data_IF_874978333027
#
_entry.id   IF_874978333027
#
_cell.length_a   1.000
_cell.length_b   1.000
_cell.length_c   1.000
_cell.angle_alpha   90.00
_cell.angle_beta   90.00
_cell.angle_gamma   90.00
#
_symmetry.space_group_name_H-M   'P 1'
#
loop_
_entity.id
_entity.type
_entity.pdbx_description
1 polymer ?
#
# COMPACT_ATOMS: atom_id res chain seq x y z
N UNK A 1 -6.06 -30.62 61.49
CA UNK A 1 -4.45 -30.94 62.13
C UNK A 1 -3.52 -30.78 61.68
N UNK A 2 -2.38 -29.35 61.86
CA UNK A 2 -1.48 -28.76 62.97
C UNK A 2 -0.28 -29.34 62.64
N UNK A 3 0.76 -28.69 62.27
CA UNK A 3 1.50 -27.50 62.53
C UNK A 3 2.50 -27.79 63.74
N UNK A 4 3.79 -27.19 62.99
CA UNK A 4 5.50 -26.75 64.01
C UNK A 4 6.48 -28.12 63.47
N UNK A 5 7.57 -27.54 63.57
CA UNK A 5 8.78 -26.45 62.90
C UNK A 5 9.75 -26.33 64.12
N UNK A 6 11.27 -26.30 64.06
CA UNK A 6 12.11 -25.58 64.90
C UNK A 6 13.14 -26.96 65.30
N UNK A 7 14.51 -27.40 65.15
CA UNK A 7 15.91 -26.21 65.79
C UNK A 7 16.65 -26.94 65.26
N UNK A 8 17.79 -25.72 64.42
CA UNK A 8 19.28 -24.71 64.78
C UNK A 8 20.57 -26.05 65.64
N UNK A 9 21.48 -26.15 64.67
CA UNK A 9 23.24 -25.79 64.67
C UNK A 9 23.81 -26.36 66.24
N UNK A 10 25.33 -25.89 66.18
CA UNK A 10 25.97 -26.30 65.08
C UNK A 10 27.66 -26.72 65.78
N UNK A 11 28.33 -27.16 65.11
CA UNK A 11 30.34 -27.49 65.67
C UNK A 11 31.00 -28.31 65.30
N UNK A 12 31.69 -28.74 65.17
CA UNK A 12 32.91 -28.58 64.86
C UNK A 12 33.90 -29.11 63.63
N UNK A 13 34.54 -28.56 63.50
CA UNK A 13 36.30 -28.67 62.73
C UNK A 13 36.92 -29.84 62.51
N UNK A 14 37.67 -30.42 61.28
CA UNK A 14 38.85 -31.46 61.46
C UNK A 14 39.05 -31.53 60.04
N UNK A 15 40.03 -30.99 59.41
CA UNK A 15 40.93 -31.78 58.17
C UNK A 15 41.92 -33.00 58.23
N UNK A 16 42.07 -33.41 56.80
CA UNK A 16 43.25 -33.27 56.70
C UNK A 16 43.44 -33.41 55.22
N UNK A 17 44.48 -32.96 54.79
CA UNK A 17 44.90 -32.92 53.38
C UNK A 17 44.59 -33.77 52.07
N UNK A 18 44.47 -32.34 51.40
CA UNK A 18 44.15 -33.06 49.65
C UNK A 18 45.69 -32.44 48.93
N UNK A 19 45.97 -32.91 47.89
CA UNK A 19 47.13 -31.81 47.24
C UNK A 19 46.40 -31.23 46.39
N UNK A 20 47.76 -30.10 46.29
CA UNK A 20 47.83 -29.01 45.19
C UNK A 20 47.66 -29.52 43.70
N UNK A 21 46.92 -28.80 42.76
CA UNK A 21 47.30 -28.72 41.73
C UNK A 21 48.71 -27.59 41.11
N UNK A 22 49.10 -28.77 40.17
CA UNK A 22 50.51 -27.76 39.50
C UNK A 22 50.54 -27.12 38.93
N UNK A 23 50.76 -26.05 38.84
CA UNK A 23 50.90 -24.52 37.34
C UNK A 23 50.89 -25.10 35.96
N UNK A 24 49.59 -24.29 35.73
CA UNK A 24 50.65 -25.27 34.03
C UNK A 24 51.15 -23.70 32.75
N UNK A 25 51.77 -23.90 31.97
CA UNK A 25 53.01 -23.37 31.65
C UNK A 25 51.92 -22.42 30.65
N UNK A 26 52.94 -20.83 31.00
CA UNK A 26 52.63 -19.33 30.16
C UNK A 26 52.59 -19.65 28.69
N UNK A 27 51.94 -19.75 28.13
CA UNK A 27 52.60 -19.73 26.70
C UNK A 27 53.23 -18.02 26.30
N UNK A 28 54.48 -18.31 25.43
CA UNK A 28 55.61 -17.71 24.92
C UNK A 28 54.79 -17.37 23.39
N UNK A 29 55.50 -15.74 23.67
CA UNK A 29 54.86 -15.00 22.29
C UNK A 29 56.00 -15.18 21.65
N UNK A 30 55.87 -15.95 20.47
CA UNK A 30 56.01 -15.94 19.12
C UNK A 30 55.63 -15.86 17.67
N UNK A 31 56.21 -14.63 17.96
CA UNK A 31 55.50 -13.72 16.88
C UNK A 31 55.48 -14.65 14.98
N UNK A 32 54.22 -14.87 13.83
CA UNK A 32 54.39 -15.57 13.20
C UNK A 32 54.87 -14.34 11.93
N UNK A 33 55.45 -14.96 10.96
CA UNK A 33 56.39 -14.21 9.66
C UNK A 33 54.83 -13.01 8.99
N UNK A 34 55.06 -12.35 8.39
CA UNK A 34 54.50 -11.40 7.90
C UNK A 34 54.02 -12.23 6.25
N UNK A 35 52.56 -11.94 5.98
CA UNK A 35 52.46 -12.85 4.92
C UNK A 35 51.92 -11.93 4.05
N UNK A 36 52.41 -11.08 2.95
CA UNK A 36 52.03 -9.91 2.68
C UNK A 36 50.21 -10.71 0.89
N UNK A 37 49.28 -9.94 1.63
CA UNK A 37 48.14 -10.41 0.85
C UNK A 37 48.87 -9.45 -0.71
N UNK A 38 49.51 -9.89 -1.30
CA UNK A 38 49.38 -9.01 -2.95
C UNK A 38 47.71 -9.88 -3.53
N UNK A 39 46.79 -8.71 -3.47
CA UNK A 39 45.67 -9.56 -4.12
C UNK A 39 46.21 -9.76 -5.76
N UNK A 40 45.56 -10.95 -6.52
CA UNK A 40 45.60 -10.99 -7.58
C UNK A 40 44.20 -10.93 -8.60
N UNK A 41 44.85 -9.90 -9.60
CA UNK A 41 44.29 -9.13 -10.40
C UNK A 41 43.22 -10.44 -11.40
N UNK A 42 42.18 -10.52 -10.84
CA UNK A 42 41.16 -10.82 -12.15
C UNK A 42 41.50 -10.57 -13.68
N UNK A 43 41.98 -10.88 -14.51
CA UNK A 43 41.82 -10.64 -15.75
C UNK A 43 41.00 -11.00 -16.39
N UNK A 44 39.86 -9.83 -16.82
CA UNK A 44 38.95 -10.15 -17.66
C UNK A 44 39.11 -11.15 -19.16
N UNK A 45 38.98 -12.60 -18.96
CA UNK A 45 38.90 -13.21 -20.00
C UNK A 45 37.50 -12.50 -20.98
N UNK A 46 38.55 -12.04 -21.89
CA UNK A 46 37.53 -11.70 -23.44
C UNK A 46 36.65 -12.64 -24.04
N UNK A 47 35.93 -12.97 -23.72
CA UNK A 47 35.06 -14.16 -25.09
C UNK A 47 34.77 -12.91 -25.84
N UNK A 48 35.40 -13.64 -27.14
CA UNK A 48 35.00 -12.96 -28.46
C UNK A 48 33.92 -13.46 -29.20
N UNK A 49 32.86 -12.91 -29.48
CA UNK A 49 31.58 -13.30 -30.13
C UNK A 49 32.30 -13.22 -31.70
N UNK A 50 31.65 -13.98 -32.21
CA UNK A 50 31.84 -14.32 -33.72
C UNK A 50 31.06 -13.62 -34.25
N UNK A 51 31.60 -13.14 -35.50
CA UNK A 51 30.18 -11.88 -36.65
C UNK A 51 29.06 -12.79 -37.25
N UNK A 52 27.64 -12.34 -37.33
CA UNK A 52 26.80 -12.22 -38.42
C UNK A 52 26.33 -13.59 -38.64
N UNK A 53 25.47 -14.48 -38.23
CA UNK A 53 24.62 -15.25 -39.06
C UNK A 53 22.86 -14.43 -38.98
N UNK A 54 22.73 -13.94 -39.57
CA UNK A 54 21.10 -13.30 -39.95
C UNK A 54 19.88 -14.53 -40.00
N UNK A 55 19.31 -13.75 -39.20
CA UNK A 55 17.46 -15.04 -38.75
C UNK A 55 16.30 -13.73 -38.25
N UNK A 56 15.20 -13.88 -38.79
CA UNK A 56 14.35 -12.60 -39.21
C UNK A 56 13.66 -11.85 -38.07
N UNK A 57 13.87 -10.92 -38.80
CA UNK A 57 12.99 -9.70 -37.85
C UNK A 57 11.43 -9.78 -37.52
N UNK A 58 10.56 -9.57 -36.48
CA UNK A 58 8.87 -10.25 -36.34
C UNK A 58 8.55 -9.09 -37.64
N UNK A 59 7.87 -9.79 -38.02
CA UNK A 59 6.68 -9.28 -39.41
C UNK A 59 5.97 -7.83 -38.55
N UNK A 60 6.19 -6.59 -38.90
CA UNK A 60 5.23 -5.36 -38.25
C UNK A 60 3.55 -5.90 -39.74
N UNK A 61 2.83 -5.83 -38.81
CA UNK A 61 1.29 -6.06 -39.64
C UNK A 61 1.15 -4.48 -40.20
N UNK A 62 0.87 -4.04 -41.85
CA UNK A 62 0.72 -3.66 -42.56
C UNK A 62 -0.16 -2.50 -41.58
N UNK A 63 -0.25 -1.31 -41.81
CA UNK A 63 -1.11 -0.08 -41.83
C UNK A 63 -1.97 -0.11 -42.47
N UNK A 64 -3.57 -0.45 -41.54
CA UNK A 64 -5.03 0.19 -42.03
C UNK A 64 -4.89 1.15 -42.66
N UNK A 65 -5.22 1.14 -43.97
CA UNK A 65 -5.74 2.45 -45.62
C UNK A 65 -6.67 2.93 -44.54
N UNK A 66 -7.14 4.33 -44.50
CA UNK A 66 -7.84 5.23 -44.54
C UNK A 66 -9.06 5.14 -45.46
N UNK A 67 -10.28 4.73 -45.74
CA UNK A 67 -11.54 4.69 -46.36
C UNK A 67 -11.95 6.16 -46.90
N UNK A 68 -12.52 6.31 -47.78
CA UNK A 68 -12.40 7.94 -47.72
C UNK A 68 -14.15 8.22 -47.72
N UNK A 69 -13.90 9.40 -46.87
CA UNK A 69 -15.19 10.17 -46.27
C UNK A 69 -16.05 10.69 -47.58
N UNK A 70 -17.36 10.58 -47.50
CA UNK A 70 -18.20 10.94 -48.03
C UNK A 70 -19.08 12.40 -47.81
N UNK A 71 -19.33 13.36 -48.15
CA UNK A 71 -19.70 14.80 -47.55
C UNK A 71 -20.93 14.60 -46.78
N UNK A 72 -20.97 15.05 -45.93
CA UNK A 72 -22.65 15.75 -45.01
C UNK A 72 -23.11 17.24 -45.81
N UNK A 73 -24.17 17.22 -46.20
CA UNK A 73 -24.73 18.39 -46.65
C UNK A 73 -25.77 19.07 -46.00
N UNK A 74 -25.63 20.03 -45.84
CA UNK A 74 -26.78 21.27 -44.93
C UNK A 74 -27.67 20.97 -45.31
N UNK A 75 -29.14 21.10 -44.20
CA UNK A 75 -29.97 21.79 -43.71
C UNK A 75 -30.72 21.98 -42.76
N UNK A 76 -30.88 23.07 -42.71
CA UNK A 76 -31.87 24.11 -41.14
C UNK A 76 -32.98 23.10 -41.37
N UNK A 77 -33.71 23.11 -40.17
CA UNK A 77 -35.11 23.75 -39.56
C UNK A 77 -36.53 23.41 -40.34
N UNK A 78 -37.55 23.12 -39.13
CA UNK A 78 -38.27 23.46 -39.21
C UNK A 78 -39.84 22.60 -39.42
N UNK A 79 -40.92 22.42 -38.42
CA UNK A 79 -41.84 22.50 -38.15
C UNK A 79 -43.22 21.17 -38.45
N UNK A 80 -43.53 20.59 -37.66
CA UNK A 80 -44.77 20.44 -37.10
C UNK A 80 -46.11 19.63 -38.39
N UNK A 81 -46.45 18.31 -38.67
CA UNK A 81 -47.96 17.81 -38.01
C UNK A 81 -48.30 16.82 -37.51
N UNK A 82 -49.17 17.14 -36.77
CA UNK A 82 -50.04 15.39 -36.61
C UNK A 82 -51.07 14.23 -37.52
N UNK A 83 -51.08 13.44 -37.07
CA UNK A 83 -51.96 12.75 -36.32
C UNK A 83 -52.28 11.00 -36.66
N UNK A 84 -52.37 10.88 -35.21
CA UNK A 84 -53.56 10.11 -34.49
C UNK A 84 -54.20 8.88 -35.37
N UNK A 85 -53.97 7.85 -34.77
CA UNK A 85 -54.93 6.77 -34.14
C UNK A 85 -54.23 5.37 -33.73
N UNK A 86 -54.36 4.53 -32.88
CA UNK A 86 -56.00 4.64 -31.72
C UNK A 86 -55.35 3.31 -30.76
N UNK A 87 -55.50 3.06 -29.87
CA UNK A 87 -56.16 2.39 -28.60
C UNK A 87 -55.64 1.09 -28.50
N UNK A 88 -55.31 0.30 -27.70
CA UNK A 88 -55.78 -0.05 -26.07
C UNK A 88 -55.04 -0.32 -25.20
N UNK A 89 -55.19 -0.29 -23.73
CA UNK A 89 -54.87 -1.08 -22.33
C UNK A 89 -53.60 -1.63 -22.22
N UNK A 90 -53.47 -1.45 -21.06
CA UNK A 90 -53.61 -1.42 -19.31
C UNK A 90 -52.67 -0.98 -18.65
N UNK A 91 -53.05 -1.12 -17.25
CA UNK A 91 -52.72 0.33 -16.56
C UNK A 91 -51.70 0.33 -14.90
N UNK A 92 -50.80 1.48 -14.85
CA UNK A 92 -50.81 1.69 -13.49
C UNK A 92 -51.09 2.94 -12.84
N UNK A 93 -51.09 2.28 -11.27
CA UNK A 93 -50.99 3.26 -10.10
C UNK A 93 -51.68 4.61 -9.69
N UNK A 94 -52.85 4.59 -8.78
CA UNK A 94 -53.37 5.93 -8.10
C UNK A 94 -52.22 6.34 -7.02
N UNK A 95 -52.13 7.44 -6.69
CA UNK A 95 -51.81 8.12 -5.40
C UNK A 95 -52.90 8.28 -4.58
N UNK A 96 -52.64 8.00 -3.22
CA UNK A 96 -53.56 8.17 -2.02
C UNK A 96 -52.81 9.57 -1.08
N UNK A 97 -54.07 10.28 -0.57
CA UNK A 97 -53.50 11.63 0.09
C UNK A 97 -53.91 10.96 1.46
N UNK A 98 -53.53 11.65 2.83
CA UNK A 98 -54.18 11.54 4.48
C UNK A 98 -54.69 12.15 5.07
N UNK A 99 -54.73 11.74 6.23
CA UNK A 99 -55.88 12.37 7.64
C UNK A 99 -54.55 11.86 8.93
N UNK A 100 -55.25 12.49 10.03
CA UNK A 100 -54.84 13.57 10.84
C UNK A 100 -54.42 13.30 12.05
N UNK A 101 -54.08 14.70 12.41
CA UNK A 101 -53.66 14.60 14.37
C UNK A 101 -54.72 15.19 15.45
N UNK A 102 -54.56 15.06 16.78
CA UNK A 102 -54.99 15.30 18.29
C UNK A 102 -54.40 14.95 18.95
N UNK A 103 -53.70 15.69 19.74
CA UNK A 103 -54.07 16.12 21.28
C UNK A 103 -54.19 15.54 22.73
N UNK A 104 -53.56 16.38 23.18
CA UNK A 104 -53.42 15.99 24.85
C UNK A 104 -53.86 15.23 25.89
N UNK A 105 -52.93 14.83 27.25
CA UNK A 105 -52.22 15.88 27.94
C UNK A 105 -51.72 14.98 29.16
N UNK A 106 -50.84 15.45 30.30
CA UNK A 106 -50.23 14.64 30.83
C UNK A 106 -50.34 14.26 32.45
N UNK A 107 -49.78 13.01 33.38
CA UNK A 107 -50.37 12.76 34.62
C UNK A 107 -48.60 12.24 35.49
N UNK A 108 -47.68 13.03 36.21
CA UNK A 108 -47.34 13.37 37.46
C UNK A 108 -46.46 11.71 38.06
N UNK A 109 -45.24 11.98 38.45
CA UNK A 109 -44.36 11.28 39.46
C UNK A 109 -44.93 10.35 40.81
N UNK A 110 -43.75 9.66 41.56
CA UNK A 110 -42.67 10.71 42.40
C UNK A 110 -41.69 9.45 42.72
N UNK A 111 -40.66 9.76 42.69
CA UNK A 111 -39.50 9.62 43.81
C UNK A 111 -39.30 8.75 44.36
N UNK A 112 -37.53 8.15 45.09
CA UNK A 112 -36.77 9.43 45.12
C UNK A 112 -35.36 8.96 44.86
N UNK A 113 -33.98 10.02 44.86
CA UNK A 113 -32.98 9.83 45.26
C UNK A 113 -32.25 10.03 46.74
N UNK A 114 -31.48 9.51 46.68
CA UNK A 114 -30.17 9.12 48.11
C UNK A 114 -29.00 9.52 47.95
N UNK A 115 -28.50 10.54 48.07
CA UNK A 115 -26.97 10.77 48.30
C UNK A 115 -26.40 9.89 48.89
N UNK A 116 -24.94 9.99 48.20
CA UNK A 116 -23.82 9.32 48.97
C UNK A 116 -22.12 9.76 48.26
N UNK A 117 -21.42 10.67 48.94
CA UNK A 117 -20.64 11.26 49.29
C UNK A 117 -19.11 10.69 47.77
N UNK A 118 -18.49 11.57 47.72
CA UNK A 118 -16.83 11.34 47.52
C UNK A 118 -15.95 11.13 48.12
N UNK A 119 -15.02 9.90 47.67
CA UNK A 119 -13.91 11.23 47.90
C UNK A 119 -12.85 11.23 47.53
N UNK A 120 -11.73 12.18 46.83
CA UNK A 120 -10.56 12.62 46.11
C UNK A 120 -10.49 11.57 45.88
N UNK A 121 -9.84 11.80 44.28
CA UNK A 121 -8.43 11.42 43.88
C UNK A 121 -7.80 12.37 42.69
N UNK A 122 -6.78 12.86 43.75
CA UNK A 122 -5.81 14.11 42.98
C UNK A 122 -5.29 13.99 41.81
N UNK A 123 -5.17 14.86 40.71
CA UNK A 123 -4.89 15.19 39.17
C UNK A 123 -3.86 15.65 39.57
N UNK A 124 -2.92 15.27 38.45
CA UNK A 124 -1.75 16.36 38.21
C UNK A 124 -1.98 17.10 36.95
N UNK A 125 -2.39 18.04 36.63
CA UNK A 125 -2.84 18.81 35.69
C UNK A 125 -1.11 19.08 34.93
N UNK A 126 -1.09 18.56 34.01
CA UNK A 126 -0.23 19.28 32.69
C UNK A 126 -0.61 18.40 31.30
N UNK A 127 -1.62 18.61 30.80
CA UNK A 127 -1.24 18.47 29.17
C UNK A 127 -1.25 19.48 28.51
N UNK A 128 -0.15 19.50 28.15
CA UNK A 128 0.28 20.73 27.21
C UNK A 128 -0.17 20.94 25.85
N UNK A 129 -0.69 21.77 25.21
CA UNK A 129 -1.06 21.71 23.99
C UNK A 129 -0.17 21.31 22.91
N UNK A 130 0.20 20.13 22.02
CA UNK A 130 0.02 19.48 21.43
C UNK A 130 1.20 20.74 20.19
N UNK A 131 2.42 20.29 20.46
CA UNK A 131 3.19 21.62 19.15
C UNK A 131 2.79 21.35 17.27
N UNK A 132 2.15 22.18 17.12
CA UNK A 132 1.99 22.46 15.90
C UNK A 132 2.95 22.06 15.10
N UNK A 133 4.32 21.58 15.71
CA UNK A 133 5.48 21.70 14.77
C UNK A 133 4.86 20.44 13.69
N UNK A 134 5.50 20.14 12.67
CA UNK A 134 5.10 18.83 11.44
C UNK A 134 6.42 18.27 12.10
N UNK A 135 5.72 16.78 12.24
CA UNK A 135 7.13 15.26 12.71
C UNK A 135 7.99 14.93 11.37
N UNK A 136 7.95 15.99 11.05
CA UNK A 136 9.14 15.64 9.07
C UNK A 136 9.65 17.49 9.38
N UNK A 137 11.03 17.18 8.66
CA UNK A 137 11.80 18.59 8.72
C UNK A 137 11.87 19.02 7.66
N UNK A 138 11.08 20.36 7.70
CA UNK A 138 11.45 21.15 6.89
C UNK A 138 12.51 21.75 5.96
N UNK A 139 13.13 21.10 4.37
CA UNK A 139 14.24 21.75 4.30
C UNK A 139 14.15 22.83 3.26
N UNK A 140 15.25 23.73 2.97
CA UNK A 140 15.34 24.49 1.96
C UNK A 140 15.68 23.91 0.38
N UNK A 141 15.10 24.81 -0.93
CA UNK A 141 15.73 24.01 -1.86
C UNK A 141 17.55 24.17 -1.93
N UNK A 142 18.26 24.73 -1.01
CA UNK A 142 19.68 24.12 -1.47
C UNK A 142 20.00 23.14 -0.80
N UNK A 143 19.31 22.66 0.08
CA UNK A 143 19.54 21.56 0.59
C UNK A 143 19.26 20.42 0.26
N UNK A 144 18.31 20.64 -0.84
CA UNK A 144 18.17 19.30 -1.69
C UNK A 144 18.36 19.34 -2.99
N UNK A 145 19.25 20.44 -3.38
CA UNK A 145 20.32 20.57 -4.67
C UNK A 145 21.37 20.02 -4.04
N UNK A 146 21.88 19.96 -3.34
CA UNK A 146 23.69 19.29 -2.65
C UNK A 146 23.30 17.82 -2.40
N UNK A 147 21.95 17.50 -2.03
CA UNK A 147 21.91 15.98 -1.14
C UNK A 147 22.62 15.28 -2.58
N UNK A 148 23.40 14.24 -1.58
CA UNK A 148 23.65 13.43 -2.55
C UNK A 148 22.99 12.12 -2.76
N UNK A 149 22.92 11.88 -4.14
CA UNK A 149 22.34 11.05 -5.15
C UNK A 149 23.16 9.97 -5.59
N UNK A 150 22.52 8.65 -5.36
CA UNK A 150 23.45 7.41 -5.59
C UNK A 150 22.86 7.00 -6.50
N UNK A 151 21.68 6.75 -7.11
CA UNK A 151 20.73 5.91 -8.52
C UNK A 151 19.75 7.23 -8.88
N UNK A 152 19.43 7.09 -10.06
CA UNK A 152 18.03 7.40 -10.05
C UNK A 152 17.20 5.68 -10.50
N UNK A 153 16.19 6.23 -9.64
CA UNK A 153 14.89 4.96 -9.22
C UNK A 153 13.91 4.56 -10.44
N UNK A 154 13.26 6.18 -10.34
CA UNK A 154 12.53 6.57 -11.65
C UNK A 154 12.24 8.10 -12.19
N UNK A 155 11.96 7.83 -13.64
CA UNK A 155 11.62 9.28 -13.96
C UNK A 155 10.39 9.38 -14.86
N UNK A 156 9.31 9.74 -14.95
CA UNK A 156 7.90 9.87 -15.02
C UNK A 156 7.41 11.23 -15.36
N UNK A 157 5.94 11.26 -16.03
CA UNK A 157 4.75 12.33 -15.87
C UNK A 157 4.56 12.95 -14.32
N UNK A 158 4.79 11.70 -13.60
CA UNK A 158 4.61 12.88 -11.80
C UNK A 158 5.83 13.25 -11.53
N UNK A 159 7.13 13.19 -11.69
CA UNK A 159 8.47 13.41 -10.94
C UNK A 159 9.43 12.62 -11.31
N UNK A 160 10.35 12.88 -10.51
CA UNK A 160 11.88 12.15 -10.35
C UNK A 160 12.00 11.23 -8.75
N UNK A 161 12.08 10.10 -9.18
CA UNK A 161 12.57 9.42 -7.85
C UNK A 161 14.21 8.96 -7.71
N UNK A 162 14.85 9.08 -6.96
CA UNK A 162 16.08 8.97 -6.78
C UNK A 162 16.24 8.17 -5.34
N UNK A 163 17.55 7.47 -5.14
CA UNK A 163 17.89 7.09 -4.10
C UNK A 163 18.81 7.72 -3.49
N UNK A 164 18.71 8.53 -2.12
CA UNK A 164 19.89 9.12 -1.78
C UNK A 164 20.53 8.85 -0.15
N UNK A 165 21.32 9.41 0.12
CA UNK A 165 21.98 8.68 1.60
C UNK A 165 21.63 9.74 2.33
N UNK A 166 20.41 9.64 3.26
CA UNK A 166 20.58 10.93 4.45
C UNK A 166 20.24 10.20 5.72
N UNK A 167 21.04 11.18 6.65
CA UNK A 167 21.33 10.61 7.87
C UNK A 167 22.03 9.33 8.36
N UNK A 168 23.01 8.95 7.26
CA UNK A 168 23.26 7.74 7.11
C UNK A 168 22.65 6.88 6.46
N UNK A 169 21.20 6.72 6.00
CA UNK A 169 20.11 5.68 5.87
C UNK A 169 20.34 5.79 4.27
N UNK A 170 19.97 4.68 3.48
CA UNK A 170 19.24 4.85 2.38
C UNK A 170 17.61 5.57 2.44
N UNK A 171 17.89 6.73 1.85
CA UNK A 171 16.13 7.07 1.68
C UNK A 171 16.01 7.51 0.16
N UNK A 172 14.48 7.97 -0.21
CA UNK A 172 13.90 8.17 -1.25
C UNK A 172 14.11 9.77 -1.38
N UNK A 173 14.45 10.19 -2.69
CA UNK A 173 14.16 11.71 -2.49
C UNK A 173 12.91 11.47 -3.60
N UNK A 174 11.44 12.26 -3.44
CA UNK A 174 10.19 12.07 -4.41
C UNK A 174 10.36 13.47 -4.60
N UNK A 175 11.04 13.98 -5.78
CA UNK A 175 10.46 15.01 -6.76
C UNK A 175 9.37 15.53 -7.40
N UNK A 176 8.40 15.91 -7.15
CA UNK A 176 6.73 15.86 -7.82
C UNK A 176 6.94 17.10 -9.07
N UNK A 177 6.74 16.70 -10.52
CA UNK A 177 6.92 17.53 -11.36
C UNK A 177 5.09 18.00 -11.94
N UNK A 178 5.05 19.32 -12.26
CA UNK A 178 3.65 19.72 -12.75
C UNK A 178 2.57 19.18 -11.86
N UNK A 179 2.92 19.35 -10.78
CA UNK A 179 1.62 19.32 -9.61
C UNK A 179 1.55 20.46 -8.59
N UNK A 180 0.48 21.38 -8.51
CA UNK A 180 0.04 22.40 -7.28
C UNK A 180 0.18 22.18 -6.30
N UNK A 181 0.81 23.22 -5.67
CA UNK A 181 0.86 22.98 -4.03
C UNK A 181 -0.23 22.16 -3.43
N UNK A 182 -1.13 22.74 -4.08
CA UNK A 182 -2.27 21.78 -2.50
C UNK A 182 -2.25 20.78 -2.99
N UNK A 183 -2.15 19.87 -4.40
CA UNK A 183 -2.39 18.23 -4.61
C UNK A 183 -1.11 17.72 -3.76
N UNK A 184 0.48 18.35 -4.00
CA UNK A 184 1.36 18.44 -2.86
C UNK A 184 0.77 18.52 -1.94
N UNK A 185 0.53 19.00 -0.87
CA UNK A 185 0.61 19.37 0.28
C UNK A 185 -0.52 18.10 0.74
N UNK A 186 -1.85 17.73 -0.30
CA UNK A 186 -2.49 17.17 0.27
C UNK A 186 -2.07 15.51 0.15
N UNK A 187 -0.67 15.17 -1.04
CA UNK A 187 -0.36 13.84 -1.06
C UNK A 187 0.62 13.46 0.55
N UNK A 188 0.98 14.60 1.03
CA UNK A 188 2.37 15.00 2.20
C UNK A 188 1.27 14.29 3.24
N UNK A 189 0.03 15.46 3.91
CA UNK A 189 -0.89 15.12 4.41
C UNK A 189 -1.30 13.36 4.67
N UNK A 190 -1.62 13.02 3.67
CA UNK A 190 -2.67 11.68 3.49
C UNK A 190 -1.33 10.74 4.09
N UNK A 191 -0.31 10.51 3.37
CA UNK A 191 1.19 9.84 3.47
C UNK A 191 1.28 9.79 5.02
N UNK A 192 1.38 10.94 5.95
CA UNK A 192 1.54 11.03 7.30
C UNK A 192 0.12 10.69 8.08
N UNK A 193 -0.80 10.60 7.66
CA UNK A 193 -2.17 10.14 8.56
C UNK A 193 -1.89 8.64 8.13
N UNK A 194 -1.21 8.24 7.04
CA UNK A 194 -1.28 6.12 7.21
C UNK A 194 0.07 5.78 8.38
N UNK A 195 0.67 6.76 8.45
CA UNK A 195 2.19 6.66 9.61
C UNK A 195 2.91 5.29 9.47
N UNK A 196 3.35 4.64 8.26
CA UNK A 196 3.73 3.47 7.94
C UNK A 196 2.03 2.28 7.60
N UNK A 197 0.92 2.53 8.32
CA UNK A 197 -0.15 1.75 7.80
C UNK A 197 0.01 1.08 6.30
N UNK A 198 0.09 -0.24 6.40
CA UNK A 198 -0.08 -0.83 4.64
C UNK A 198 1.54 -0.88 4.48
N UNK A 199 2.41 -0.44 5.23
CA UNK A 199 3.96 -0.49 4.52
C UNK A 199 4.02 0.73 4.00
N UNK A 200 3.24 1.64 4.10
CA UNK A 200 3.29 3.37 3.50
C UNK A 200 4.42 3.74 3.89
N UNK A 201 5.98 4.06 3.12
CA UNK A 201 7.08 4.90 3.44
C UNK A 201 6.56 6.30 4.39
N UNK A 202 7.19 6.20 5.21
CA UNK A 202 7.26 7.42 6.31
C UNK A 202 7.97 8.43 5.45
N UNK A 203 7.54 9.70 6.04
CA UNK A 203 7.98 11.09 5.68
C UNK A 203 9.09 11.23 6.66
N UNK A 204 10.43 11.79 6.18
CA UNK A 204 10.98 12.35 7.28
C UNK A 204 11.84 13.76 6.85
N UNK A 205 11.19 14.30 5.40
CA UNK A 205 11.97 15.61 5.47
C UNK A 205 10.55 15.74 3.89
N UNK A 206 10.37 16.96 4.07
CA UNK A 206 10.18 18.15 2.86
C UNK A 206 10.62 18.98 2.51
N UNK A 207 10.78 19.29 0.85
CA UNK A 207 11.39 21.00 0.78
C UNK A 207 9.53 21.12 -0.05
N UNK A 208 9.68 22.30 0.27
CA UNK A 208 8.44 23.01 -0.07
C UNK A 208 8.06 23.50 -1.35
N UNK A 209 9.29 24.30 -1.77
CA UNK A 209 9.50 25.23 -2.60
C UNK A 209 10.09 24.35 -4.06
N UNK A 210 10.65 23.22 -4.12
CA UNK A 210 11.19 22.31 -5.10
C UNK A 210 9.42 20.91 -4.87
N UNK A 211 8.50 21.02 -4.20
CA UNK A 211 7.69 19.97 -4.22
C UNK A 211 8.10 18.82 -3.88
N UNK A 212 9.13 18.82 -2.90
CA UNK A 212 10.12 17.20 -2.95
C UNK A 212 10.04 16.79 -1.25
N UNK A 213 9.66 15.49 -0.97
CA UNK A 213 9.47 14.42 -0.34
C UNK A 213 11.05 13.57 -0.33
N UNK A 214 11.42 13.35 1.38
CA UNK A 214 12.58 12.69 1.65
C UNK A 214 11.28 11.53 2.40
N UNK A 215 11.33 9.89 1.85
CA UNK A 215 10.81 9.06 2.51
C UNK A 215 11.53 8.07 2.40
N UNK A 216 11.25 6.67 3.79
CA UNK A 216 11.86 5.45 3.33
C UNK A 216 12.01 4.93 2.19
N UNK A 217 13.34 4.45 2.10
CA UNK A 217 13.09 3.35 0.74
C UNK A 217 12.65 1.77 0.88
N UNK A 218 11.85 1.33 0.11
CA UNK A 218 11.12 0.12 0.51
C UNK A 218 11.46 -0.48 -0.67
N UNK A 219 12.71 -0.98 -0.77
CA UNK A 219 12.91 -1.98 -2.07
C UNK A 219 12.90 -1.90 -3.36
N UNK A 220 12.40 -3.11 -3.99
CA UNK A 220 12.47 -2.92 -5.66
C UNK A 220 10.63 -2.98 -6.00
N UNK A 221 10.39 -2.26 -6.85
CA UNK A 221 9.12 -2.56 -7.60
C UNK A 221 8.75 -3.68 -7.74
N UNK A 222 7.16 -4.17 -7.64
CA UNK A 222 6.61 -5.17 -7.63
C UNK A 222 6.96 -5.66 -9.64
N UNK A 223 6.58 -4.99 -10.47
CA UNK A 223 7.17 -5.54 -11.73
C UNK A 223 8.34 -6.15 -12.30
N UNK A 224 9.40 -5.59 -11.03
CA UNK A 224 10.38 -6.08 -11.22
C UNK A 224 10.36 -7.43 -11.18
N UNK A 225 10.31 -7.43 -9.18
CA UNK A 225 10.34 -8.36 -8.25
C UNK A 225 9.65 -9.49 -8.62
N UNK A 226 8.57 -9.55 -9.57
CA UNK A 226 7.69 -10.57 -10.17
C UNK A 226 8.20 -11.67 -10.81
N UNK A 227 8.96 -11.00 -11.81
CA UNK A 227 10.36 -11.76 -12.33
C UNK A 227 10.74 -13.01 -11.88
N UNK A 228 11.10 -12.60 -10.77
CA UNK A 228 12.07 -13.79 -9.92
C UNK A 228 11.55 -14.64 -9.09
N UNK A 229 9.92 -14.21 -8.69
CA UNK A 229 9.07 -14.81 -7.65
C UNK A 229 8.73 -16.19 -8.13
N UNK A 230 8.71 -17.02 -7.10
CA UNK A 230 7.90 -18.15 -7.43
C UNK A 230 6.18 -17.95 -7.33
N UNK A 231 5.73 -18.82 -7.98
CA UNK A 231 4.26 -19.26 -7.87
C UNK A 231 3.71 -18.97 -6.63
N UNK A 232 4.49 -19.22 -5.64
CA UNK A 232 3.55 -19.51 -4.18
C UNK A 232 4.40 -17.88 -3.45
N UNK A 233 5.73 -17.39 -4.01
CA UNK A 233 5.55 -15.73 -3.76
C UNK A 233 4.78 -14.83 -4.01
N UNK A 234 4.54 -15.37 -5.74
CA UNK A 234 3.41 -14.28 -5.99
C UNK A 234 2.10 -14.35 -5.39
N UNK A 235 1.48 -15.66 -5.20
CA UNK A 235 0.46 -15.43 -4.28
C UNK A 235 0.72 -14.58 -2.88
N UNK A 236 1.47 -15.47 -2.06
CA UNK A 236 1.65 -14.96 -0.63
C UNK A 236 1.93 -13.10 -0.95
N UNK A 237 2.42 -12.80 -1.96
CA UNK A 237 2.99 -11.38 -2.39
C UNK A 237 1.15 -10.65 -2.53
N UNK A 238 0.52 -10.63 -3.03
CA UNK A 238 -1.34 -10.50 -3.75
C UNK A 238 -1.98 -10.72 -2.11
N UNK A 239 -1.82 -11.73 -0.99
CA UNK A 239 -2.09 -11.53 0.04
C UNK A 239 -1.73 -10.56 0.78
N UNK A 240 -0.32 -10.43 1.36
CA UNK A 240 -0.16 -9.43 1.47
C UNK A 240 -0.62 -7.82 1.23
N UNK A 241 -0.61 -7.76 0.00
CA UNK A 241 -1.02 -6.66 -0.63
C UNK A 241 -2.11 -5.98 -0.30
N UNK A 242 -3.11 -6.93 -0.38
CA UNK A 242 -4.63 -7.03 0.45
C UNK A 242 -4.81 -6.65 1.54
N UNK A 243 -3.87 -7.23 2.70
CA UNK A 243 -3.80 -7.39 4.06
C UNK A 243 -3.57 -5.72 4.35
N UNK A 244 -2.40 -4.98 3.63
CA UNK A 244 -1.68 -4.19 3.86
C UNK A 244 -2.64 -2.92 3.62
N UNK A 245 -3.32 -3.31 2.23
CA UNK A 245 -4.50 -2.20 1.60
C UNK A 245 -6.10 -2.04 2.84
N UNK A 246 -6.09 -3.52 3.82
CA UNK A 246 -7.21 -3.26 4.49
C UNK A 246 -6.39 -2.40 5.59
N UNK A 247 -5.18 -2.08 6.01
CA UNK A 247 -4.54 -1.44 6.91
C UNK A 247 -4.57 -0.03 6.25
N UNK A 248 -4.50 0.13 5.18
CA UNK A 248 -4.68 1.78 4.62
C UNK A 248 -6.70 2.18 4.55
N UNK A 249 -7.27 1.26 4.37
CA UNK A 249 -8.30 1.38 4.68
C UNK A 249 -9.47 1.70 5.75
N UNK A 250 -8.51 1.08 7.32
CA UNK A 250 -8.78 1.56 8.54
C UNK A 250 -8.36 3.19 9.09
N UNK A 251 -7.49 3.58 8.17
CA UNK A 251 -7.08 4.61 8.31
C UNK A 251 -8.17 5.62 7.62
N UNK A 252 -9.43 5.25 7.40
CA UNK A 252 -10.49 5.80 6.05
C UNK A 252 -9.68 6.67 5.16
N UNK A 253 -8.45 5.79 4.51
CA UNK A 253 -7.86 6.64 3.54
C UNK A 253 -8.37 5.62 2.33
N UNK A 254 -8.56 6.12 0.67
CA UNK A 254 -8.11 4.54 -0.34
C UNK A 254 -7.61 5.55 -1.27
N UNK A 255 -6.79 4.51 -2.12
CA UNK A 255 -5.22 4.78 -2.72
C UNK A 255 -5.62 5.56 -3.59
N UNK A 256 -6.73 5.34 -4.66
CA UNK A 256 -7.26 5.20 -5.64
C UNK A 256 -6.08 4.96 -7.25
N UNK A 257 -4.80 4.14 -6.54
CA UNK A 257 -4.20 4.52 -8.13
C UNK A 257 -3.15 2.66 -7.87
N UNK A 258 -3.89 1.96 -7.46
CA UNK A 258 -3.54 0.52 -7.04
C UNK A 258 -2.80 0.24 -8.45
N UNK A 259 -2.20 -0.52 -8.86
CA UNK A 259 -1.18 -0.91 -9.64
C UNK A 259 -0.06 -1.67 -9.19
N UNK A 260 1.17 -2.59 -10.38
CA UNK A 260 2.04 -3.20 -9.68
C UNK A 260 2.81 -2.21 -10.01
N UNK A 261 3.54 -1.18 -10.51
CA UNK A 261 3.96 -0.05 -10.21
C UNK A 261 4.09 0.13 -8.49
N UNK A 262 2.89 0.71 -8.01
CA UNK A 262 2.78 1.40 -7.14
C UNK A 262 3.09 0.41 -5.50
N UNK A 263 3.39 -1.06 -5.88
CA UNK A 263 3.93 -1.94 -5.05
C UNK A 263 5.35 -1.64 -4.91
N UNK A 264 5.94 -1.95 -3.89
CA UNK A 264 7.20 -2.56 -3.33
C UNK A 264 7.70 -3.50 -2.64
N UNK A 265 8.86 -4.29 -3.09
CA UNK A 265 8.95 -5.40 -2.11
C UNK A 265 10.60 -5.00 -1.65
N UNK A 266 10.48 -5.35 -0.13
CA UNK A 266 11.90 -5.56 0.72
C UNK A 266 11.94 -7.00 0.77
N UNK A 267 13.12 -7.27 0.34
CA UNK A 267 13.03 -8.58 0.03
C UNK A 267 14.14 -8.90 0.46
N UNK A 268 13.63 -10.15 1.91
CA UNK A 268 14.45 -10.61 3.01
C UNK A 268 14.21 -12.27 2.99
N UNK A 269 15.93 -12.53 3.33
CA UNK A 269 16.10 -14.03 3.65
C UNK A 269 14.87 -14.39 3.78
N UNK A 270 14.10 -14.26 4.93
CA UNK A 270 12.85 -15.54 5.32
C UNK A 270 11.60 -14.87 5.19
N UNK A 271 11.32 -13.65 4.72
CA UNK A 271 10.13 -13.01 4.05
C UNK A 271 9.98 -11.62 3.38
N UNK A 272 9.47 -11.22 2.57
CA UNK A 272 9.56 -10.33 1.96
C UNK A 272 8.41 -9.28 2.42
N UNK A 273 8.62 -8.21 2.60
CA UNK A 273 7.50 -6.96 3.22
C UNK A 273 7.65 -6.33 1.90
N UNK A 274 6.01 -5.85 1.70
CA UNK A 274 5.04 -5.15 1.00
C UNK A 274 4.86 -3.69 1.21
N UNK A 275 5.04 -3.03 0.62
CA UNK A 275 5.09 -1.41 0.67
C UNK A 275 3.99 -0.95 -0.41
N UNK A 276 2.90 -0.45 -0.04
CA UNK A 276 2.05 0.45 -0.79
C UNK A 276 2.62 1.77 -0.66
N UNK A 277 2.55 2.36 -2.28
CA UNK A 277 3.50 3.75 -2.31
C UNK A 277 2.48 4.55 -3.36
N UNK A 278 2.68 6.04 -3.07
CA UNK A 278 2.71 7.02 -4.71
C UNK A 278 1.25 7.22 -3.99
N UNK A 279 0.92 7.92 -3.08
CA UNK A 279 -0.55 8.58 -2.41
C UNK A 279 -0.98 9.46 -3.20
N UNK A 280 -0.39 10.31 -4.77
CA UNK A 280 -0.57 11.39 -5.36
C UNK A 280 -2.34 11.11 -5.59
N UNK A 281 -2.83 10.02 -5.66
CA UNK A 281 -4.85 10.18 -5.88
C UNK A 281 -5.36 9.43 -4.99
N UNK A 282 -4.37 9.28 -3.59
CA UNK A 282 -5.78 9.09 -2.50
C UNK A 282 -6.24 9.97 -1.84
N UNK A 283 -7.45 9.76 -0.98
CA UNK A 283 -8.36 10.48 -0.52
C UNK A 283 -8.94 9.93 0.83
N UNK A 284 -8.73 10.65 1.82
CA UNK A 284 -9.49 10.23 3.10
C UNK A 284 -10.80 10.24 3.69
N UNK A 285 -11.56 10.12 2.59
CA UNK A 285 -12.91 10.78 2.29
C UNK A 285 -13.70 10.89 1.54
N UNK A 286 -14.77 9.83 1.05
CA UNK A 286 -15.82 9.84 0.04
C UNK A 286 -15.79 10.93 -0.65
N UNK A 287 -15.13 11.45 -1.30
CA UNK A 287 -15.04 12.62 -2.64
C UNK A 287 -15.59 12.26 -3.86
N UNK A 288 -16.27 13.54 -4.45
CA UNK A 288 -16.62 13.60 -5.69
C UNK A 288 -15.00 14.02 -6.43
N UNK A 289 -14.41 13.20 -7.29
CA UNK A 289 -13.19 13.67 -7.68
C UNK A 289 -13.54 14.04 -9.45
N UNK A 290 -14.00 15.75 -9.63
CA UNK A 290 -13.83 16.24 -10.74
C UNK A 290 -12.35 16.04 -11.72
N UNK A 291 -11.32 14.82 -11.79
CA UNK A 291 -10.41 15.05 -12.29
C UNK A 291 -10.88 14.73 -14.15
N UNK A 292 -12.05 14.99 -14.71
CA UNK A 292 -12.54 14.37 -15.71
C UNK A 292 -12.48 12.74 -15.85
N UNK A 293 -12.51 12.33 -17.04
CA UNK A 293 -12.97 10.70 -17.07
C UNK A 293 -11.06 10.29 -17.68
N UNK A 294 -11.11 9.36 -16.41
CA UNK A 294 -9.53 8.66 -16.77
C UNK A 294 -9.65 7.34 -16.92
N UNK A 295 -9.07 7.06 -18.18
CA UNK A 295 -8.67 5.85 -18.97
C UNK A 295 -7.98 5.37 -18.63
N UNK A 296 -7.60 4.58 -17.43
CA UNK A 296 -6.81 3.41 -17.23
C UNK A 296 -7.38 2.24 -16.45
N UNK A 297 -6.90 0.87 -16.88
CA UNK A 297 -7.85 -0.36 -16.71
C UNK A 297 -8.18 -0.67 -15.06
N UNK A 298 -6.90 -0.98 -15.02
CA UNK A 298 -6.69 -0.32 -13.49
C UNK A 298 -7.78 0.52 -12.03
N UNK A 299 -8.20 1.26 -12.68
CA UNK A 299 -9.07 2.30 -12.49
C UNK A 299 -10.19 2.14 -12.56
N UNK A 300 -11.04 2.24 -11.03
CA UNK A 300 -12.49 1.22 -11.18
C UNK A 300 -13.86 2.24 -11.55
N UNK A 301 -14.24 2.11 -12.87
CA UNK A 301 -15.50 2.62 -13.42
C UNK A 301 -16.32 3.58 -12.68
N UNK A 302 -16.42 3.75 -11.46
CA UNK A 302 -17.58 4.69 -10.89
C UNK A 302 -16.36 5.98 -10.19
N UNK A 303 -14.69 5.28 -10.31
CA UNK A 303 -13.79 6.73 -9.93
C UNK A 303 -13.47 7.53 -11.56
N UNK A 304 -13.44 6.22 -12.48
CA UNK A 304 -12.95 6.68 -13.90
C UNK A 304 -13.88 8.11 -14.40
N UNK A 305 -15.22 7.74 -14.15
CA UNK A 305 -16.53 8.39 -14.62
C UNK A 305 -16.52 9.15 -13.40
N UNK A 306 -15.60 9.91 -12.76
CA UNK A 306 -15.71 11.16 -11.95
C UNK A 306 -16.68 10.80 -10.56
N UNK A 307 -16.92 9.46 -10.34
CA UNK A 307 -17.50 9.44 -9.03
C UNK A 307 -17.41 9.56 -7.74
N UNK A 308 -18.12 8.95 -6.53
CA UNK A 308 -17.53 8.67 -5.44
C UNK A 308 -16.00 7.91 -4.90
N UNK A 309 -15.49 8.06 -4.75
CA UNK A 309 -14.41 6.77 -4.34
C UNK A 309 -14.30 6.01 -3.03
N UNK A 310 -14.17 4.45 -2.80
CA UNK A 310 -14.27 3.35 -1.53
C UNK A 310 -13.16 3.41 -1.40
N UNK A 311 -13.65 1.88 -0.80
CA UNK A 311 -12.85 0.95 -0.20
C UNK A 311 -13.16 -0.24 -1.27
N UNK A 312 -14.75 -0.19 -2.12
CA UNK A 312 -14.78 -0.83 -3.10
C UNK A 312 -14.12 -0.43 -4.05
N UNK A 313 -13.77 0.82 -4.83
CA UNK A 313 -13.13 1.13 -6.04
C UNK A 313 -11.48 0.63 -5.59
N UNK A 314 -10.58 0.65 -4.92
CA UNK A 314 -9.22 -0.26 -4.04
C UNK A 314 -9.49 -1.64 -4.45
N UNK A 315 -10.70 -2.30 -4.28
CA UNK A 315 -11.36 -3.96 -4.40
C UNK A 315 -11.15 -4.20 -5.90
N UNK A 316 -11.65 -2.83 -6.70
CA UNK A 316 -11.33 -3.31 -7.81
C UNK A 316 -10.33 -3.44 -8.54
N UNK A 317 -8.94 -2.27 -8.53
CA UNK A 317 -7.96 -1.99 -8.25
C UNK A 317 -6.98 -3.42 -8.26
N UNK A 318 -7.32 -3.87 -7.14
CA UNK A 318 -6.76 -5.20 -6.47
C UNK A 318 -7.06 -6.08 -7.95
N UNK A 319 -8.31 -6.43 -7.62
CA UNK A 319 -8.60 -7.82 -8.84
C UNK A 319 -7.84 -7.25 -10.37
N UNK A 320 -7.63 -5.92 -10.62
CA UNK A 320 -7.09 -5.93 -11.43
C UNK A 320 -5.53 -6.07 -11.60
N UNK A 321 -4.93 -5.94 -10.14
CA UNK A 321 -3.78 -6.54 -10.19
C UNK A 321 -3.54 -7.89 -9.68
N UNK A 322 -4.38 -8.78 -9.58
CA UNK A 322 -4.08 -10.32 -9.60
C UNK A 322 -4.60 -10.38 -10.84
N UNK A 323 -5.32 -10.37 -12.20
CA UNK A 323 -5.51 -10.31 -13.06
C UNK A 323 -4.12 -10.16 -13.99
N UNK A 324 -2.66 -8.65 -13.75
CA UNK A 324 -1.91 -8.98 -14.18
C UNK A 324 -0.79 -9.99 -13.39
N UNK A 325 -0.80 -10.16 -12.34
CA UNK A 325 0.03 -11.01 -11.91
C UNK A 325 -0.70 -12.94 -12.46
N UNK A 326 -1.69 -12.64 -12.70
CA UNK A 326 -2.05 -14.01 -13.35
C UNK A 326 -0.96 -14.37 -14.60
N UNK A 327 -0.81 -13.60 -15.31
CA UNK A 327 -0.61 -13.13 -16.91
C UNK A 327 1.11 -14.14 -16.43
N UNK A 328 2.03 -13.97 -15.21
CA UNK A 328 3.37 -14.30 -14.70
C UNK A 328 2.79 -15.99 -14.07
N UNK A 329 2.13 -16.43 -14.53
CA UNK A 329 1.73 -17.97 -13.94
C UNK A 329 1.59 -18.78 -15.38
N UNK A 330 3.07 -19.46 -14.88
CA UNK A 330 3.14 -20.91 -15.71
C UNK A 330 2.03 -21.79 -15.62
N UNK A 331 1.71 -22.17 -14.22
CA UNK A 331 1.05 -23.37 -13.96
C UNK A 331 -0.18 -23.14 -14.42
N UNK A 332 -1.12 -24.40 -15.27
CA UNK A 332 -2.23 -24.06 -16.03
C UNK A 332 -3.19 -25.20 -14.53
N UNK A 333 -3.30 -24.69 -13.23
CA UNK A 333 -3.81 -25.54 -12.00
C UNK A 333 -4.60 -25.19 -11.12
N UNK A 334 -5.24 -25.17 -10.08
CA UNK A 334 -5.56 -24.59 -9.19
C UNK A 334 -5.44 -22.91 -8.66
N UNK A 335 -4.22 -22.71 -8.84
CA UNK A 335 -4.19 -21.34 -8.95
C UNK A 335 -4.26 -20.38 -9.94
N UNK A 336 -4.79 -20.68 -11.04
CA UNK A 336 -5.33 -19.86 -12.23
C UNK A 336 -6.63 -19.88 -11.65
N UNK A 337 -7.56 -21.11 -11.29
CA UNK A 337 -8.91 -21.26 -10.96
C UNK A 337 -9.06 -20.02 -9.44
N UNK A 338 -8.32 -20.16 -8.75
CA UNK A 338 -8.33 -18.89 -8.06
C UNK A 338 -7.98 -17.60 -8.31
N UNK A 339 -7.40 -17.37 -9.00
CA UNK A 339 -7.11 -15.60 -9.87
C UNK A 339 -7.73 -15.58 -10.51
N UNK A 340 -9.42 -16.25 -11.35
CA UNK A 340 -9.94 -15.89 -11.93
C UNK A 340 -11.19 -15.70 -11.20
N UNK A 341 -11.56 -16.52 -9.99
CA UNK A 341 -12.33 -16.30 -8.87
C UNK A 341 -12.13 -15.00 -7.95
N UNK A 342 -11.13 -14.83 -7.90
CA UNK A 342 -10.57 -13.49 -7.34
C UNK A 342 -10.97 -12.34 -8.00
N UNK A 343 -10.77 -12.38 -8.97
CA UNK A 343 -10.53 -11.32 -10.10
C UNK A 343 -12.63 -11.45 -10.29
N UNK A 344 -12.94 -12.05 -10.31
CA UNK A 344 -14.57 -12.41 -11.05
C UNK A 344 -15.31 -11.28 -9.28
N UNK A 345 -14.92 -12.07 -8.14
CA UNK A 345 -15.25 -11.47 -7.27
C UNK A 345 -15.00 -9.86 -7.01
N UNK A 346 -14.48 -9.09 -7.66
CA UNK A 346 -13.42 -7.92 -7.33
C UNK A 346 -13.46 -6.93 -7.91
N UNK A 347 -14.08 -7.37 -9.55
CA UNK A 347 -14.16 -6.65 -10.75
C UNK A 347 -15.24 -6.18 -11.00
N UNK A 348 -16.22 -6.91 -10.49
CA UNK A 348 -17.99 -6.25 -10.75
C UNK A 348 -18.17 -4.64 -11.30
N UNK A 349 -18.80 -4.59 -12.16
CA UNK A 349 -18.96 -3.08 -12.60
C UNK A 349 -19.56 -2.13 -11.69
N UNK A 350 -20.83 -2.66 -10.81
CA UNK A 350 -21.38 -2.17 -9.66
C UNK A 350 -20.45 -2.33 -8.24
N UNK A 351 -19.65 -1.14 -7.85
CA UNK A 351 -19.05 -1.19 -6.29
C UNK A 351 -19.55 -2.09 -5.34
N UNK A 352 -20.94 -1.77 -5.45
CA UNK A 352 -21.88 -2.43 -4.74
C UNK A 352 -22.22 -4.08 -4.49
N UNK A 353 -21.60 -4.79 -5.49
CA UNK A 353 -21.86 -6.35 -5.67
C UNK A 353 -20.01 -6.58 -5.69
N UNK A 354 -19.18 -5.79 -5.43
CA UNK A 354 -17.78 -6.57 -5.25
C UNK A 354 -18.18 -6.93 -3.93
N UNK A 355 -16.81 -8.23 -3.66
CA UNK A 355 -16.68 -8.88 -2.31
C UNK A 355 -15.66 -8.14 -1.65
N UNK A 356 -16.07 -7.59 0.00
CA UNK A 356 -15.30 -6.96 0.62
C UNK A 356 -13.90 -7.53 0.52
N UNK A 357 -12.31 -6.53 0.53
CA UNK A 357 -11.59 -7.28 0.77
C UNK A 357 -10.55 -8.34 1.45
N UNK A 358 -11.71 -7.67 3.18
CA UNK A 358 -11.20 -8.95 4.34
C UNK A 358 -11.66 -10.26 3.74
N UNK A 359 -12.60 -10.70 2.92
CA UNK A 359 -13.52 -11.54 2.33
C UNK A 359 -12.45 -12.23 1.22
N UNK A 360 -12.07 -11.39 0.17
CA UNK A 360 -10.96 -11.83 -0.02
C UNK A 360 -9.64 -12.23 -0.18
N UNK A 361 -9.49 -11.68 1.17
CA UNK A 361 -8.30 -12.21 2.40
C UNK A 361 -8.58 -13.38 2.75
N UNK A 362 -9.66 -13.47 3.24
CA UNK A 362 -9.77 -15.30 3.59
C UNK A 362 -9.93 -16.18 3.03
N UNK A 363 -10.03 -16.01 1.46
CA UNK A 363 -10.91 -16.81 0.72
C UNK A 363 -8.98 -16.82 0.29
N UNK A 364 -8.07 -15.87 0.20
CA UNK A 364 -7.02 -16.14 -0.70
C UNK A 364 -5.87 -17.23 0.33
N UNK A 365 -5.93 -16.86 1.81
CA UNK A 365 -5.90 -17.56 2.77
C UNK A 365 -6.21 -18.89 2.88
N UNK A 366 -7.05 -19.25 2.61
CA UNK A 366 -7.66 -20.50 2.92
C UNK A 366 -7.45 -21.84 1.98
N UNK A 367 -6.48 -20.95 0.65
CA UNK A 367 -6.02 -21.80 -0.80
C UNK A 367 -5.04 -21.61 -0.47
N UNK A 368 -3.78 -20.55 0.65
CA UNK A 368 -2.63 -20.54 0.47
C UNK A 368 -1.78 -22.27 0.05
N UNK A 369 -2.18 -23.07 1.23
CA UNK A 369 -1.69 -24.51 1.08
C UNK A 369 -1.50 -25.11 -0.16
N UNK A 370 -2.52 -24.79 -1.12
CA UNK A 370 -2.77 -25.49 -2.68
C UNK A 370 -1.12 -24.92 -3.08
N UNK A 371 -0.53 -23.26 -2.85
CA UNK A 371 0.07 -22.87 -3.61
C UNK A 371 1.86 -23.72 -2.65
N UNK A 372 2.04 -24.55 -2.08
CA UNK A 372 2.87 -24.96 -1.27
C UNK A 372 3.79 -26.23 -2.12
#
# INVERSE_FOLDING_TARGET
>A
MKRLLCCKKPLTDSTPHSPQPTPLPTPTLTTPPLVSLTTPFLVSKSISIPPHTSFPTPRHSPPLTPHPFLPLTTSTRTTLSRMSTSITTLPHCTPSTPPPSSTHTPLISPFPLSLIHSPSCSQPSHCSPHSNSPDYILLSLTEVQIMPIIRRLGEGTFGVVDLIKYNKDLKVLKKMKRVNYATFIEEVKIQRKLDGAGGAPRIHAVCQEDSSVIMDYTGITYDKYINYATTRQKVHTLVKIAEALCEIHQKNIFHNDLKIDNITITVEEKDSTVHIIDFGKATDHEKYINRGKISRYWIAPEFASGGVTSAASDTYSFGQLVRDVRDYITDNGLILELFDKIVDMTTCEDPLHRVPLTEVVRVMNECLPIAN
#
